data_IF_169055207054
#
_entry.id   IF_169055207054
#
_cell.length_a   1.000
_cell.length_b   1.000
_cell.length_c   1.000
_cell.angle_alpha   90.00
_cell.angle_beta   90.00
_cell.angle_gamma   90.00
#
_symmetry.space_group_name_H-M   'P 1'
#
loop_
_entity.id
_entity.type
_entity.pdbx_description
1 polymer ?
#
# COMPACT_ATOMS: atom_id res chain seq x y z
N UNK A 1 26.29 28.60 18.41
CA UNK A 1 26.58 27.88 19.61
C UNK A 1 26.63 26.42 18.94
N UNK A 2 27.96 26.07 19.00
CA UNK A 2 27.86 24.63 18.66
C UNK A 2 27.16 23.52 19.49
N UNK A 3 26.29 22.73 19.50
CA UNK A 3 25.88 21.84 20.13
C UNK A 3 26.61 20.58 19.79
N UNK A 4 27.73 20.28 21.12
CA UNK A 4 27.50 18.86 21.13
C UNK A 4 26.94 18.20 21.25
N UNK A 5 27.02 16.87 20.19
CA UNK A 5 25.72 15.97 20.36
C UNK A 5 26.94 14.76 21.17
N UNK A 6 26.92 14.70 22.71
CA UNK A 6 27.27 13.86 23.17
C UNK A 6 26.74 11.95 22.60
N UNK A 7 27.26 11.74 22.68
CA UNK A 7 27.17 9.90 21.59
C UNK A 7 27.59 8.60 22.77
N UNK A 8 26.72 7.99 23.14
CA UNK A 8 27.20 6.81 24.00
C UNK A 8 25.58 6.11 24.14
N UNK A 9 25.12 6.09 23.50
CA UNK A 9 23.93 5.20 22.66
C UNK A 9 24.37 3.88 22.06
N UNK A 10 24.53 3.01 22.91
CA UNK A 10 25.11 1.53 22.59
C UNK A 10 24.77 0.63 21.44
N UNK A 11 23.64 1.56 21.12
CA UNK A 11 22.51 0.51 20.31
C UNK A 11 22.65 1.54 18.67
N UNK A 12 22.83 2.76 18.67
CA UNK A 12 22.90 3.72 17.31
C UNK A 12 23.50 3.13 16.30
N UNK A 13 22.95 2.50 15.16
CA UNK A 13 23.42 1.99 14.01
C UNK A 13 24.74 2.60 13.61
N UNK A 14 25.71 1.99 13.12
CA UNK A 14 26.93 2.40 12.27
C UNK A 14 27.11 3.85 12.13
N UNK A 15 27.70 4.25 13.17
CA UNK A 15 28.02 5.25 13.48
C UNK A 15 28.45 6.64 12.54
N UNK A 16 27.68 7.90 11.63
CA UNK A 16 28.39 8.78 11.05
C UNK A 16 30.07 9.42 11.61
N UNK A 17 31.05 9.36 11.10
CA UNK A 17 31.85 10.16 11.61
C UNK A 17 31.89 11.56 11.23
N UNK A 18 31.31 12.80 12.06
CA UNK A 18 31.24 13.90 10.97
C UNK A 18 32.59 14.69 11.50
N UNK A 19 33.35 14.29 12.10
CA UNK A 19 35.17 14.82 11.67
C UNK A 19 35.77 14.42 10.66
N UNK A 20 35.64 13.78 10.19
CA UNK A 20 36.80 13.02 9.00
C UNK A 20 35.43 13.28 7.02
N UNK A 21 34.19 13.79 7.93
CA UNK A 21 33.00 14.21 6.86
C UNK A 21 33.64 15.20 5.91
N UNK A 22 33.21 15.03 4.31
CA UNK A 22 33.43 16.25 3.34
C UNK A 22 31.93 16.94 3.36
N UNK A 23 31.79 17.95 3.22
CA UNK A 23 30.70 18.96 2.77
C UNK A 23 30.46 18.67 1.08
N UNK A 24 29.87 17.96 0.49
CA UNK A 24 29.63 18.18 -0.91
C UNK A 24 28.93 19.26 -1.58
N UNK A 25 27.67 19.63 -0.97
CA UNK A 25 27.10 20.64 -1.69
C UNK A 25 25.88 21.36 0.15
N UNK A 26 25.95 22.50 0.29
CA UNK A 26 25.35 23.12 1.11
C UNK A 26 24.67 24.88 0.93
N UNK A 27 22.92 24.64 0.12
CA UNK A 27 22.80 26.09 -0.24
C UNK A 27 21.01 25.57 0.01
N UNK A 28 20.36 26.68 0.21
CA UNK A 28 19.15 26.74 -0.37
C UNK A 28 18.33 26.38 -1.18
N UNK A 29 17.49 25.44 -1.20
CA UNK A 29 16.53 24.65 -2.72
C UNK A 29 15.38 25.25 -2.40
N UNK A 30 14.56 25.64 -3.72
CA UNK A 30 12.95 25.86 -3.71
C UNK A 30 12.57 24.77 -3.89
N UNK A 31 11.66 24.11 -3.20
CA UNK A 31 10.98 23.05 -2.81
C UNK A 31 9.69 23.31 -2.98
N UNK A 32 8.74 22.27 -2.98
CA UNK A 32 7.06 22.23 -2.92
C UNK A 32 7.51 21.30 -1.64
N UNK A 33 6.71 21.74 -0.66
CA UNK A 33 6.39 21.01 0.85
C UNK A 33 4.57 20.48 0.97
N UNK A 34 4.54 19.15 0.91
CA UNK A 34 3.35 18.59 0.97
C UNK A 34 2.86 18.15 1.91
N UNK A 35 1.99 18.33 2.77
CA UNK A 35 1.69 17.88 4.54
C UNK A 35 0.18 17.42 4.27
N UNK A 36 -0.20 16.12 5.13
CA UNK A 36 -1.51 15.12 4.67
C UNK A 36 -2.42 16.22 4.79
N UNK A 37 -2.24 17.60 5.89
CA UNK A 37 -3.28 18.03 6.41
C UNK A 37 -3.35 19.73 6.00
N UNK A 38 -1.94 20.11 5.46
CA UNK A 38 -1.62 21.63 4.94
C UNK A 38 -1.58 21.59 3.48
N UNK A 39 -2.13 23.28 3.20
CA UNK A 39 -1.75 23.20 1.66
C UNK A 39 -0.45 23.32 1.32
N UNK A 40 0.22 23.14 0.09
CA UNK A 40 0.89 22.88 -0.64
C UNK A 40 1.72 24.69 -0.53
N UNK A 41 3.00 24.06 -0.04
CA UNK A 41 3.70 25.36 0.58
C UNK A 41 5.25 25.31 -0.29
N UNK A 42 5.64 26.66 -0.84
CA UNK A 42 6.86 26.67 -2.15
C UNK A 42 7.74 27.29 -0.69
N UNK A 43 8.56 26.67 -0.47
CA UNK A 43 9.91 27.32 0.84
C UNK A 43 11.02 26.91 0.19
N UNK A 44 12.00 27.28 0.58
CA UNK A 44 13.68 27.46 0.75
C UNK A 44 14.40 27.10 1.15
N UNK A 45 14.30 25.45 1.34
CA UNK A 45 15.00 24.53 2.79
C UNK A 45 16.40 24.10 2.54
N UNK A 46 17.42 24.21 3.47
CA UNK A 46 18.43 23.99 3.23
C UNK A 46 18.83 22.78 2.69
N UNK A 47 19.41 22.14 2.17
CA UNK A 47 20.17 21.06 1.88
C UNK A 47 21.31 20.87 1.61
N UNK A 48 22.01 20.22 2.67
CA UNK A 48 23.09 19.43 2.77
C UNK A 48 23.78 17.97 2.74
N UNK A 49 24.65 18.57 1.69
CA UNK A 49 24.94 16.79 1.76
C UNK A 49 26.37 16.57 2.26
N UNK A 50 27.06 15.18 2.84
CA UNK A 50 28.27 15.05 3.24
C UNK A 50 28.46 13.81 2.94
N UNK A 51 29.76 13.80 2.48
CA UNK A 51 30.40 11.88 2.43
C UNK A 51 31.34 11.93 3.50
N UNK A 52 31.54 10.98 4.19
CA UNK A 52 32.39 10.62 4.73
C UNK A 52 32.46 8.76 5.74
N UNK A 53 32.65 8.55 6.73
CA UNK A 53 32.78 7.18 6.73
C UNK A 53 32.59 6.93 8.59
N UNK A 54 32.03 5.62 8.45
CA UNK A 54 31.20 5.21 9.43
C UNK A 54 32.77 5.21 10.64
N UNK A 55 32.31 5.92 12.02
CA UNK A 55 33.29 6.01 13.11
C UNK A 55 33.76 4.60 13.67
N UNK A 56 33.10 3.95 13.65
CA UNK A 56 33.59 2.26 14.23
C UNK A 56 33.88 1.39 12.74
N UNK A 57 33.90 1.57 11.50
CA UNK A 57 35.21 1.06 10.45
C UNK A 57 35.39 2.26 9.36
N UNK A 58 36.52 2.46 9.59
CA UNK A 58 36.61 3.40 8.82
C UNK A 58 37.16 3.36 7.36
N UNK A 59 36.99 1.86 6.82
CA UNK A 59 36.51 1.88 5.47
C UNK A 59 34.68 1.67 4.95
N UNK A 60 33.99 1.95 5.53
CA UNK A 60 32.76 2.04 5.15
C UNK A 60 32.58 3.33 5.09
N UNK A 61 32.30 3.83 3.53
CA UNK A 61 31.87 5.05 3.42
C UNK A 61 30.26 5.48 3.72
N UNK A 62 30.04 6.51 4.33
CA UNK A 62 29.09 7.07 4.03
C UNK A 62 28.09 8.58 3.37
N UNK A 63 27.14 8.16 3.01
CA UNK A 63 26.61 9.50 2.22
C UNK A 63 25.24 9.51 3.00
N UNK A 64 25.41 11.19 3.35
CA UNK A 64 24.18 11.85 4.63
C UNK A 64 23.89 13.11 3.50
N UNK A 65 22.73 13.18 4.09
CA UNK A 65 21.90 14.45 3.39
C UNK A 65 20.70 14.63 4.24
N UNK A 66 20.63 15.90 4.82
CA UNK A 66 20.23 17.03 5.50
C UNK A 66 19.54 17.49 4.61
N UNK A 67 17.99 17.33 5.00
CA UNK A 67 17.07 18.66 4.78
C UNK A 67 16.51 19.54 6.08
N UNK A 68 17.00 20.97 6.46
CA UNK A 68 16.39 21.52 7.07
C UNK A 68 15.79 23.06 6.90
N UNK A 69 15.03 23.48 7.86
CA UNK A 69 14.27 24.81 7.20
C UNK A 69 14.93 26.10 8.04
N UNK A 70 15.49 27.01 7.72
CA UNK A 70 16.42 27.93 8.48
C UNK A 70 15.21 28.97 9.03
N UNK A 71 14.10 28.72 9.16
CA UNK A 71 12.59 28.98 9.82
C UNK A 71 12.17 28.31 11.22
N UNK A 72 12.40 27.12 10.91
CA UNK A 72 11.75 26.12 11.70
C UNK A 72 12.93 25.57 12.54
N UNK A 73 13.75 25.51 13.15
CA UNK A 73 14.95 24.84 13.81
C UNK A 73 14.62 23.15 14.32
N UNK A 74 13.25 22.67 14.18
CA UNK A 74 12.98 21.79 14.76
C UNK A 74 12.36 20.64 13.01
N UNK A 75 12.56 21.32 12.12
CA UNK A 75 12.69 20.89 10.89
C UNK A 75 13.93 20.34 10.74
N UNK A 76 14.04 18.91 10.39
CA UNK A 76 15.56 18.45 10.15
C UNK A 76 14.76 17.06 9.79
N UNK A 77 15.13 16.54 7.80
CA UNK A 77 15.05 15.39 7.36
C UNK A 77 16.64 15.02 7.51
N UNK A 78 16.84 13.60 7.45
CA UNK A 78 18.00 13.17 7.19
C UNK A 78 17.34 11.85 6.72
N UNK A 79 18.50 11.58 5.13
CA UNK A 79 18.75 10.79 4.76
C UNK A 79 20.23 10.55 4.62
N UNK A 80 20.72 8.87 5.04
CA UNK A 80 21.90 8.25 5.49
C UNK A 80 21.72 6.86 4.69
N UNK A 81 22.92 6.48 3.81
CA UNK A 81 23.09 5.54 3.55
C UNK A 81 24.57 5.32 3.34
N UNK A 82 24.75 3.80 3.84
CA UNK A 82 26.30 3.19 3.60
C UNK A 82 26.22 2.74 2.05
N UNK A 83 27.85 2.65 1.73
CA UNK A 83 28.12 2.01 0.61
C UNK A 83 27.62 0.95 0.33
N UNK A 84 27.86 -0.26 1.19
CA UNK A 84 26.82 -1.59 1.21
C UNK A 84 25.28 -1.29 1.04
N UNK A 85 24.68 -0.54 1.95
CA UNK A 85 22.85 -0.57 1.60
C UNK A 85 22.69 0.44 0.12
N UNK A 86 23.70 1.07 -0.16
CA UNK A 86 23.37 2.10 -1.67
C UNK A 86 23.40 0.58 -2.33
N UNK A 87 23.60 -0.82 -3.03
CA UNK A 87 23.24 -1.70 -3.76
C UNK A 87 21.79 -1.78 -3.59
N UNK A 88 20.81 -1.50 -2.08
CA UNK A 88 19.50 -2.65 -2.34
C UNK A 88 18.90 -0.81 -2.68
N UNK A 89 18.97 0.37 -2.17
CA UNK A 89 18.74 1.67 -2.84
C UNK A 89 18.61 1.59 -4.61
N UNK A 90 19.78 1.14 -4.93
CA UNK A 90 20.11 1.81 -6.46
C UNK A 90 19.32 0.06 -7.11
N UNK A 91 19.06 -0.56 -6.60
CA UNK A 91 17.76 -1.54 -7.07
C UNK A 91 16.56 -1.18 -7.28
N UNK A 92 16.18 -0.81 -6.41
CA UNK A 92 14.83 -0.33 -5.79
C UNK A 92 14.73 1.15 -6.46
N UNK A 93 15.25 2.04 -6.49
CA UNK A 93 15.00 3.01 -7.40
C UNK A 93 15.34 3.24 -8.65
N UNK A 94 15.98 2.15 -9.57
CA UNK A 94 16.39 2.01 -10.49
C UNK A 94 17.70 2.99 -10.66
N UNK A 95 18.81 3.26 -9.75
CA UNK A 95 19.54 4.08 -10.19
C UNK A 95 20.92 3.50 -11.06
N UNK A 96 21.11 4.12 -12.17
CA UNK A 96 22.05 3.73 -12.94
C UNK A 96 23.81 4.39 -12.91
N UNK A 97 24.38 4.98 -11.88
CA UNK A 97 24.99 5.20 -11.39
C UNK A 97 25.87 4.58 -10.09
N UNK A 98 26.92 4.77 -9.94
CA UNK A 98 27.56 4.11 -8.91
C UNK A 98 27.55 4.66 -7.36
N UNK A 99 28.39 4.20 -6.62
CA UNK A 99 27.90 5.03 -4.74
C UNK A 99 28.73 6.24 -4.98
N UNK A 100 29.86 6.53 -5.53
CA UNK A 100 30.64 7.34 -5.84
C UNK A 100 30.29 8.87 -6.37
N UNK A 101 29.48 8.39 -7.63
CA UNK A 101 28.78 9.02 -8.62
C UNK A 101 27.80 9.86 -8.40
N UNK A 102 26.92 8.62 -7.25
CA UNK A 102 25.18 9.23 -7.04
C UNK A 102 25.40 10.67 -6.54
N UNK A 103 26.27 10.79 -5.24
CA UNK A 103 26.17 12.47 -5.01
C UNK A 103 25.94 13.59 -5.49
N UNK A 104 27.13 13.58 -6.74
CA UNK A 104 27.30 14.20 -7.99
C UNK A 104 25.98 14.87 -8.93
N UNK A 105 24.94 13.43 -9.00
CA UNK A 105 23.87 13.23 -9.78
C UNK A 105 22.81 13.86 -8.71
N UNK A 106 23.17 13.59 -7.47
CA UNK A 106 21.81 14.80 -6.99
C UNK A 106 22.06 15.89 -7.04
N UNK A 107 22.97 16.64 -6.92
CA UNK A 107 23.70 17.86 -6.94
C UNK A 107 23.16 18.71 -8.01
N UNK A 108 23.60 17.73 -9.09
CA UNK A 108 23.05 18.13 -10.85
C UNK A 108 21.33 18.54 -11.09
N UNK A 109 21.03 17.89 -10.42
CA UNK A 109 19.55 17.87 -9.83
C UNK A 109 19.29 19.08 -9.10
N UNK A 110 19.84 19.12 -8.02
CA UNK A 110 19.61 20.08 -7.17
C UNK A 110 19.52 21.73 -7.65
N UNK A 111 20.41 21.52 -8.86
CA UNK A 111 20.90 22.96 -9.41
C UNK A 111 20.31 23.05 -9.95
N UNK A 112 20.03 21.91 -10.99
CA UNK A 112 18.66 22.60 -11.47
C UNK A 112 17.22 23.20 -11.35
N UNK A 113 16.59 21.97 -9.83
CA UNK A 113 15.85 23.16 -9.78
C UNK A 113 16.22 24.66 -8.42
N UNK A 114 17.53 25.01 -8.61
CA UNK A 114 17.46 26.48 -7.99
C UNK A 114 17.71 27.16 -9.38
N UNK A 115 17.86 26.31 -10.50
CA UNK A 115 18.09 27.94 -11.72
C UNK A 115 17.10 27.64 -12.04
N UNK A 116 15.87 27.04 -11.82
CA UNK A 116 14.24 27.05 -12.53
C UNK A 116 13.94 28.46 -12.55
N UNK A 117 13.37 28.72 -13.25
CA UNK A 117 12.36 30.00 -13.61
C UNK A 117 11.20 29.83 -12.85
N UNK A 118 10.13 30.80 -12.58
CA UNK A 118 9.06 30.62 -12.03
C UNK A 118 7.88 30.47 -13.50
N UNK A 119 7.43 29.51 -14.13
CA UNK A 119 6.64 28.69 -14.89
C UNK A 119 7.80 27.38 -15.15
N UNK A 120 9.05 27.06 -14.96
CA UNK A 120 9.36 26.28 -14.74
C UNK A 120 9.13 25.35 -13.87
N UNK A 121 8.39 24.37 -13.18
CA UNK A 121 8.18 23.06 -11.77
C UNK A 121 9.06 22.32 -12.19
N UNK A 122 10.51 22.62 -12.05
CA UNK A 122 11.27 21.45 -11.80
C UNK A 122 10.65 20.06 -11.09
N UNK A 123 9.95 19.67 -12.08
CA UNK A 123 9.81 18.36 -12.13
C UNK A 123 10.72 16.98 -12.50
N UNK A 124 11.37 16.75 -11.10
CA UNK A 124 11.90 15.70 -11.13
C UNK A 124 11.49 14.89 -11.87
N UNK A 125 11.04 14.61 -13.45
CA UNK A 125 10.82 13.77 -14.38
C UNK A 125 11.66 12.70 -14.72
N UNK A 126 12.46 11.93 -13.62
CA UNK A 126 12.92 11.03 -13.83
C UNK A 126 13.13 9.85 -13.01
N UNK A 127 11.52 9.51 -12.60
CA UNK A 127 11.30 7.62 -12.66
C UNK A 127 11.08 7.64 -13.89
N UNK A 128 11.84 6.66 -14.99
CA UNK A 128 11.56 5.89 -15.92
C UNK A 128 11.24 4.13 -15.24
N UNK A 129 10.66 4.24 -14.28
CA UNK A 129 9.86 2.81 -14.06
C UNK A 129 8.24 3.22 -14.94
N UNK A 130 7.78 2.43 -15.58
CA UNK A 130 6.58 2.14 -16.45
C UNK A 130 5.56 2.45 -15.68
N UNK A 131 5.60 3.58 -15.23
CA UNK A 131 3.76 4.18 -14.90
C UNK A 131 2.74 3.62 -15.49
N UNK A 132 3.11 3.73 -17.27
CA UNK A 132 1.99 2.74 -18.39
C UNK A 132 1.64 1.06 -18.00
N UNK A 133 3.09 0.51 -17.28
CA UNK A 133 2.44 -1.01 -17.64
C UNK A 133 1.84 -1.12 -16.03
N UNK A 134 2.42 -0.13 -15.12
CA UNK A 134 1.66 -0.02 -13.52
C UNK A 134 0.15 0.30 -13.87
N UNK A 135 -0.12 1.13 -14.48
CA UNK A 135 -1.54 1.91 -15.06
C UNK A 135 -2.48 0.51 -15.59
N UNK A 136 -1.56 -0.07 -16.85
CA UNK A 136 -2.37 -0.67 -17.40
C UNK A 136 -2.83 -1.81 -16.67
N UNK A 137 -1.94 -2.60 -15.88
CA UNK A 137 -1.71 -3.93 -14.84
C UNK A 137 -2.64 -3.14 -13.44
N UNK A 138 -3.20 -2.19 -13.31
CA UNK A 138 -4.17 -1.93 -12.65
C UNK A 138 -5.26 -1.50 -13.07
N UNK A 139 -5.42 -1.23 -14.53
CA UNK A 139 -6.81 -1.63 -15.09
C UNK A 139 -7.29 -3.18 -15.46
N UNK A 140 -6.05 -4.17 -15.62
CA UNK A 140 -6.71 -5.38 -16.00
C UNK A 140 -6.87 -6.08 -14.41
N UNK A 141 -6.48 -5.28 -13.46
CA UNK A 141 -6.89 -5.78 -11.91
C UNK A 141 -8.26 -5.48 -11.30
N UNK A 142 -8.94 -4.31 -11.90
CA UNK A 142 -9.70 -3.60 -11.53
C UNK A 142 -11.04 -4.08 -12.89
N UNK A 143 -10.75 -5.06 -13.46
CA UNK A 143 -11.55 -5.39 -14.61
C UNK A 143 -11.78 -7.11 -14.24
N UNK A 144 -10.36 -7.82 -14.20
CA UNK A 144 -11.13 -9.11 -13.32
C UNK A 144 -11.55 -9.27 -11.96
N UNK A 145 -11.57 -8.01 -10.83
CA UNK A 145 -12.20 -8.15 -9.52
C UNK A 145 -14.00 -7.36 -10.02
N UNK A 146 -14.37 -6.95 -10.98
CA UNK A 146 -15.47 -6.08 -11.36
C UNK A 146 -16.07 -8.04 -11.99
N UNK A 147 -15.32 -8.45 -12.95
CA UNK A 147 -16.14 -9.48 -13.19
C UNK A 147 -15.84 -10.63 -12.36
N UNK A 148 -15.03 -10.73 -11.24
CA UNK A 148 -15.15 -11.54 -10.37
C UNK A 148 -16.94 -11.35 -9.34
N UNK A 149 -17.02 -9.80 -9.58
CA UNK A 149 -18.41 -9.60 -8.18
C UNK A 149 -19.27 -10.15 -9.20
N UNK A 150 -19.21 -9.79 -10.12
CA UNK A 150 -20.41 -10.54 -11.15
C UNK A 150 -20.64 -11.53 -11.06
N UNK A 151 -19.61 -12.77 -11.28
CA UNK A 151 -19.68 -14.24 -10.78
C UNK A 151 -20.69 -14.41 -9.78
N UNK A 152 -19.83 -13.64 -8.59
CA UNK A 152 -20.63 -13.96 -6.99
C UNK A 152 -21.79 -13.06 -6.99
N UNK A 153 -22.33 -12.24 -7.53
CA UNK A 153 -23.54 -12.27 -8.02
C UNK A 153 -24.78 -13.02 -8.43
N UNK A 154 -23.82 -13.64 -9.58
CA UNK A 154 -25.17 -14.71 -10.24
C UNK A 154 -24.46 -16.20 -9.54
N UNK A 155 -23.95 -16.63 -8.82
CA UNK A 155 -23.60 -17.73 -7.63
C UNK A 155 -24.64 -17.52 -6.64
N UNK A 156 -24.59 -16.01 -6.21
CA UNK A 156 -25.45 -15.83 -4.96
C UNK A 156 -26.74 -16.37 -5.41
N UNK A 157 -27.41 -15.85 -6.56
CA UNK A 157 -28.87 -15.34 -7.42
C UNK A 157 -29.29 -16.88 -7.48
N UNK A 158 -28.16 -17.93 -8.37
CA UNK A 158 -28.73 -19.57 -7.91
C UNK A 158 -28.69 -20.74 -7.33
N UNK A 159 -28.33 -20.22 -6.09
CA UNK A 159 -27.85 -20.57 -4.27
C UNK A 159 -29.34 -19.80 -4.03
N UNK A 160 -30.13 -18.87 -4.37
CA UNK A 160 -31.05 -18.34 -3.65
C UNK A 160 -32.60 -19.03 -4.60
N UNK A 161 -31.93 -19.27 -5.52
CA UNK A 161 -33.41 -20.19 -6.84
C UNK A 161 -33.23 -21.55 -6.34
N UNK A 162 -32.09 -22.25 -6.00
CA UNK A 162 -31.82 -23.17 -5.66
C UNK A 162 -32.36 -23.61 -4.07
N UNK A 163 -32.27 -22.88 -3.29
CA UNK A 163 -32.92 -22.81 -2.20
C UNK A 163 -34.46 -22.70 -1.85
N UNK A 164 -35.03 -21.76 -2.67
CA UNK A 164 -36.49 -21.59 -3.18
C UNK A 164 -37.03 -22.99 -3.68
N UNK A 165 -36.57 -23.79 -4.75
CA UNK A 165 -36.63 -25.44 -5.16
C UNK A 165 -36.70 -25.97 -4.29
N UNK A 166 -35.85 -26.11 -3.40
CA UNK A 166 -35.77 -27.26 -2.26
C UNK A 166 -36.84 -27.26 -1.38
N UNK A 167 -36.89 -25.46 -0.78
CA UNK A 167 -38.00 -25.30 0.04
C UNK A 167 -39.60 -25.60 -0.10
N UNK A 168 -39.77 -25.66 -1.42
CA UNK A 168 -41.09 -25.68 -2.48
C UNK A 168 -41.48 -27.23 -2.37
N UNK A 169 -40.06 -28.33 -3.27
CA UNK A 169 -40.41 -29.15 -3.17
C UNK A 169 -40.19 -30.25 -1.87
N UNK A 170 -40.16 -29.65 -0.49
CA UNK A 170 -40.20 -30.30 0.71
C UNK A 170 -41.65 -30.64 0.89
N UNK A 171 -42.35 -28.87 0.79
CA UNK A 171 -43.57 -28.49 1.33
C UNK A 171 -44.67 -29.67 -0.04
N UNK A 172 -43.96 -29.49 -1.27
CA UNK A 172 -45.23 -30.48 -1.35
C UNK A 172 -44.99 -32.16 -1.44
N UNK A 173 -44.10 -33.03 -0.82
CA UNK A 173 -43.61 -34.00 -0.50
C UNK A 173 -44.80 -34.16 0.70
N UNK A 174 -44.35 -32.99 1.79
CA UNK A 174 -44.95 -32.91 3.02
C UNK A 174 -46.95 -33.01 2.74
N UNK A 175 -47.33 -32.11 2.16
CA UNK A 175 -48.40 -31.84 1.38
C UNK A 175 -49.00 -33.48 1.19
N UNK A 176 -48.50 -34.28 0.10
CA UNK A 176 -48.73 -35.72 -0.44
C UNK A 176 -48.92 -36.44 0.75
N UNK A 177 -47.79 -36.69 1.85
CA UNK A 177 -47.82 -37.27 2.50
C UNK A 177 -48.71 -36.95 3.05
N UNK A 178 -49.05 -36.13 3.80
CA UNK A 178 -50.50 -35.73 4.73
C UNK A 178 -51.69 -35.84 4.13
N UNK A 179 -52.50 -35.52 2.85
CA UNK A 179 -53.68 -36.09 1.91
C UNK A 179 -53.15 -37.52 2.06
N UNK A 180 -52.37 -38.43 1.50
CA UNK A 180 -52.47 -39.92 1.47
C UNK A 180 -52.70 -40.06 2.65
N UNK A 181 -52.55 -39.77 4.77
CA UNK A 181 -52.40 -39.85 5.38
C UNK A 181 -54.00 -40.00 5.89
N UNK A 182 -54.63 -38.69 5.02
CA UNK A 182 -56.52 -37.86 5.49
C UNK A 182 -57.18 -39.37 4.63
N UNK A 183 -56.69 -39.65 3.35
CA UNK A 183 -57.43 -40.59 2.97
C UNK A 183 -57.68 -41.78 3.02
N UNK A 184 -56.33 -42.12 3.50
CA UNK A 184 -56.68 -43.84 4.27
C UNK A 184 -57.21 -43.62 5.81
N UNK A 185 -57.28 -42.32 6.49
CA UNK A 185 -58.02 -42.45 7.70
C UNK A 185 -59.36 -42.56 7.31
N UNK A 186 -59.58 -41.78 6.05
CA UNK A 186 -61.05 -41.89 5.38
C UNK A 186 -61.75 -42.68 5.46
N UNK A 187 -61.06 -44.18 4.50
CA UNK A 187 -61.14 -45.24 4.46
C UNK A 187 -61.47 -45.82 5.58
N UNK A 188 -60.85 -45.78 6.54
CA UNK A 188 -60.99 -47.12 7.10
C UNK A 188 -61.83 -46.20 8.83
N UNK A 189 -62.14 -45.26 8.35
CA UNK A 189 -63.67 -44.55 8.82
C UNK A 189 -64.71 -45.00 8.32
N UNK A 190 -64.79 -45.44 6.65
CA UNK A 190 -65.89 -45.61 6.33
C UNK A 190 -66.00 -47.26 6.61
N UNK A 191 -64.70 -47.82 6.16
CA UNK A 191 -64.83 -49.64 6.43
C UNK A 191 -65.72 -49.85 8.12
N UNK A 192 -65.19 -49.19 8.97
CA UNK A 192 -65.71 -49.05 10.29
C UNK A 192 -67.35 -48.97 10.31
N UNK A 193 -67.79 -47.66 9.88
CA UNK A 193 -69.18 -47.31 9.43
C UNK A 193 -69.78 -48.64 8.94
N UNK A 194 -69.59 -48.63 8.20
CA UNK A 194 -69.96 -50.22 6.95
C UNK A 194 -70.41 -51.34 7.84
N UNK A 195 -69.24 -51.77 8.71
CA UNK A 195 -69.38 -52.86 9.50
C UNK A 195 -70.32 -52.67 10.85
N UNK A 196 -70.30 -51.61 11.42
CA UNK A 196 -71.65 -51.26 12.02
C UNK A 196 -72.59 -51.67 12.01
N UNK A 197 -73.08 -50.54 10.57
CA UNK A 197 -74.54 -50.73 9.82
C UNK A 197 -74.63 -52.83 9.90
N UNK A 198 -73.79 -53.47 9.80
CA UNK A 198 -74.02 -54.78 9.23
C UNK A 198 -74.45 -55.50 10.78
N UNK A 199 -73.53 -54.93 12.07
CA UNK A 199 -74.36 -55.74 13.03
C UNK A 199 -75.04 -55.16 13.41
N UNK A 200 -76.02 -54.02 13.12
CA UNK A 200 -77.27 -53.02 13.73
C UNK A 200 -78.61 -54.23 13.24
N UNK A 201 -78.97 -54.66 11.91
CA UNK A 201 -79.68 -55.80 11.55
C UNK A 201 -79.52 -56.76 12.04
#
# INVERSE_FOLDING_TARGET
>A
MPLLLDSEDPKAPIGFDLSTSSTLFWRPVPVLVKQQDREDQHEALTVRILTGYARQNHNLRILRIHISNDSDLYFLHTLEVSEEDFQSLKNDQGILVDFASFPGKIISLLEKCIAAQPGDSPRLTEVKGNCQELSDALDRTKDERDSASAQLMQCRQQLAELREQYDKHLLEVQAQAKTHQASAHEERLREKAQLKDQHER
#
